data_IF_376298053923
#
_entry.id   IF_376298053923
#
_cell.length_a   1.000
_cell.length_b   1.000
_cell.length_c   1.000
_cell.angle_alpha   90.00
_cell.angle_beta   90.00
_cell.angle_gamma   90.00
#
_symmetry.space_group_name_H-M   'P 1'
#
loop_
_entity.id
_entity.type
_entity.pdbx_description
1 polymer ?
#
# COMPACT_ATOMS: atom_id res chain seq x y z
N UNK A 1 -8.10 -28.76 -17.85
CA UNK A 1 -7.95 -27.50 -17.94
C UNK A 1 -8.96 -26.64 -16.71
N UNK A 2 -8.56 -26.88 -15.79
CA UNK A 2 -9.44 -26.40 -14.72
C UNK A 2 -8.55 -26.49 -13.08
N UNK A 3 -8.42 -25.72 -12.44
CA UNK A 3 -7.75 -25.07 -11.40
C UNK A 3 -6.54 -23.78 -11.31
N UNK A 4 -5.69 -23.68 -12.16
CA UNK A 4 -4.73 -22.61 -12.39
C UNK A 4 -4.90 -21.50 -11.47
N UNK A 5 -6.39 -20.97 -11.65
CA UNK A 5 -6.70 -19.97 -11.42
C UNK A 5 -7.36 -20.37 -9.49
N UNK A 6 -7.49 -20.60 -9.64
CA UNK A 6 -8.45 -21.19 -7.84
C UNK A 6 -7.35 -21.53 -7.13
N UNK A 7 -6.05 -22.28 -7.85
CA UNK A 7 -4.84 -22.25 -6.87
C UNK A 7 -3.81 -20.50 -6.81
N UNK A 8 -4.00 -20.08 -7.81
CA UNK A 8 -3.42 -19.10 -7.48
C UNK A 8 -3.92 -17.60 -7.13
N UNK A 9 -5.48 -18.22 -6.89
CA UNK A 9 -6.49 -16.93 -5.95
C UNK A 9 -5.91 -17.70 -4.53
N UNK A 10 -5.85 -18.68 -4.05
CA UNK A 10 -5.69 -19.28 -3.06
C UNK A 10 -3.85 -18.78 -2.66
N UNK A 11 -3.09 -18.68 -3.27
CA UNK A 11 -1.65 -17.95 -3.27
C UNK A 11 -1.55 -16.91 -3.30
N UNK A 12 -2.23 -15.68 -3.93
CA UNK A 12 -2.70 -14.51 -3.66
C UNK A 12 -3.46 -14.12 -2.27
N UNK A 13 -4.23 -15.20 -1.90
CA UNK A 13 -5.14 -14.74 -0.37
C UNK A 13 -3.98 -14.46 0.80
N UNK A 14 -2.87 -14.80 0.69
CA UNK A 14 -1.79 -14.62 1.14
C UNK A 14 -0.99 -13.04 1.60
N UNK A 15 -1.64 -12.73 0.24
CA UNK A 15 -1.25 -11.42 -0.53
C UNK A 15 -2.53 -10.10 -0.09
N UNK A 16 -3.48 -10.87 -0.58
CA UNK A 16 -5.01 -10.09 0.15
C UNK A 16 -5.04 -9.63 1.85
N UNK A 17 -3.78 -9.34 2.29
CA UNK A 17 -3.63 -8.65 4.00
C UNK A 17 -2.80 -7.90 3.33
N UNK A 18 -1.89 -7.56 2.38
CA UNK A 18 -1.19 -6.26 2.11
C UNK A 18 -1.53 -5.69 1.45
N UNK A 19 -1.70 -4.12 1.75
CA UNK A 19 -1.81 -3.22 0.99
C UNK A 19 -1.17 -2.95 -0.51
N UNK A 20 -1.18 -3.20 -1.32
CA UNK A 20 0.00 -2.99 -2.49
C UNK A 20 0.55 -1.75 -2.75
N UNK A 21 2.11 -1.65 -3.10
CA UNK A 21 2.68 -0.57 -2.81
C UNK A 21 1.94 0.34 -3.97
N UNK A 22 1.47 -0.22 -5.41
CA UNK A 22 0.36 0.34 -6.17
C UNK A 22 -0.52 1.44 -6.30
N UNK A 23 -1.11 0.55 -5.08
CA UNK A 23 -2.79 1.70 -4.49
C UNK A 23 -2.34 2.12 -3.72
N UNK A 24 -1.41 2.14 -2.71
CA UNK A 24 -0.73 3.40 -1.90
C UNK A 24 -0.07 4.60 -2.67
N UNK A 25 0.90 4.44 -3.77
CA UNK A 25 0.97 5.46 -5.14
C UNK A 25 -0.42 5.92 -5.66
N UNK A 26 -1.41 5.65 -5.66
CA UNK A 26 -2.62 6.02 -6.50
C UNK A 26 -3.28 7.19 -5.79
N UNK A 27 -3.57 6.50 -4.54
CA UNK A 27 -4.21 6.79 -3.69
C UNK A 27 -3.63 8.28 -2.71
N UNK A 28 -1.97 8.39 -2.37
CA UNK A 28 -1.24 9.17 -2.10
C UNK A 28 -1.80 10.55 -2.97
N UNK A 29 -1.20 10.08 -4.65
CA UNK A 29 -1.57 11.29 -5.58
C UNK A 29 -3.20 11.40 -5.85
N UNK A 30 -3.86 10.85 -5.44
CA UNK A 30 -5.07 11.06 -5.32
C UNK A 30 -5.40 12.37 -4.44
N UNK A 31 -4.87 12.16 -3.58
CA UNK A 31 -4.86 13.31 -2.00
C UNK A 31 -3.94 14.83 -2.54
N UNK A 32 -2.91 14.07 -3.31
CA UNK A 32 -2.08 15.40 -3.46
C UNK A 32 -2.68 16.28 -4.81
N UNK A 33 -3.29 15.69 -5.59
CA UNK A 33 -4.23 16.42 -6.76
C UNK A 33 -5.13 16.98 -6.15
N UNK A 34 -5.76 16.70 -5.46
CA UNK A 34 -7.08 17.20 -4.68
C UNK A 34 -6.25 18.94 -3.90
N UNK A 35 -5.47 18.25 -2.74
CA UNK A 35 -4.80 19.60 -2.26
C UNK A 35 -3.55 19.12 -1.82
N UNK A 36 -2.24 19.86 -2.75
CA UNK A 36 -1.00 19.68 -2.38
C UNK A 36 -0.74 20.06 -1.19
N UNK A 37 -1.06 20.43 -0.29
CA UNK A 37 -1.20 20.75 1.30
C UNK A 37 -1.59 19.86 2.28
N UNK A 38 -2.05 18.72 1.69
CA UNK A 38 -3.06 18.07 2.50
C UNK A 38 -1.87 17.32 3.73
N UNK A 39 -0.68 17.64 3.53
CA UNK A 39 0.14 16.99 4.47
C UNK A 39 1.20 17.72 5.14
N UNK A 40 0.98 19.26 4.39
CA UNK A 40 2.15 20.20 5.05
C UNK A 40 1.47 20.21 6.80
N UNK A 41 2.98 20.08 7.01
CA UNK A 41 2.81 20.38 8.91
C UNK A 41 2.10 19.47 9.64
N UNK A 42 1.44 18.15 8.78
CA UNK A 42 1.26 16.69 9.33
C UNK A 42 1.59 15.73 9.92
N UNK A 43 1.94 15.12 10.88
CA UNK A 43 2.21 13.84 11.33
C UNK A 43 1.84 12.89 10.49
N UNK A 44 2.27 12.05 9.75
CA UNK A 44 1.73 10.83 9.54
C UNK A 44 2.13 9.82 10.18
N UNK A 45 0.88 8.89 10.89
CA UNK A 45 1.58 8.05 11.22
C UNK A 45 1.52 6.41 11.09
N UNK A 46 2.62 5.88 10.70
CA UNK A 46 2.93 4.54 9.85
C UNK A 46 2.72 3.55 10.76
N UNK A 47 1.13 3.14 11.16
CA UNK A 47 1.88 2.09 12.25
C UNK A 47 1.94 0.61 11.52
N UNK A 48 2.87 -0.05 11.59
CA UNK A 48 2.84 -1.44 10.94
C UNK A 48 3.55 -2.84 12.14
N UNK A 49 3.32 -4.13 11.60
CA UNK A 49 4.08 -4.92 12.77
C UNK A 49 5.51 -4.96 12.53
N UNK A 50 5.69 -4.66 11.03
CA UNK A 50 7.41 -4.76 10.66
C UNK A 50 7.61 -4.05 9.73
N UNK A 51 7.96 -2.70 10.08
CA UNK A 51 8.60 -1.68 8.77
C UNK A 51 9.18 -2.49 7.37
N UNK A 52 9.65 -3.50 7.67
CA UNK A 52 10.81 -3.94 6.34
C UNK A 52 9.51 -4.50 5.70
N UNK A 53 8.58 -5.03 5.74
CA UNK A 53 7.35 -5.76 4.92
C UNK A 53 6.45 -4.64 4.91
N UNK A 54 6.30 -3.77 5.06
CA UNK A 54 5.04 -2.66 5.14
C UNK A 54 5.39 -1.84 3.75
N UNK A 55 4.75 -1.94 2.98
CA UNK A 55 4.36 -0.68 1.54
C UNK A 55 4.14 0.37 2.15
N UNK A 56 3.52 0.44 2.84
CA UNK A 56 3.43 2.01 3.41
C UNK A 56 3.82 2.85 3.83
N UNK A 57 4.57 2.17 5.19
CA UNK A 57 5.96 2.38 5.49
C UNK A 57 7.07 2.65 4.87
N UNK A 58 7.24 2.13 3.63
CA UNK A 58 8.59 2.57 2.50
C UNK A 58 7.82 3.41 2.02
N UNK A 59 6.68 3.64 1.36
CA UNK A 59 6.23 4.79 0.53
C UNK A 59 6.71 5.96 1.07
N UNK A 60 6.41 5.88 2.17
CA UNK A 60 6.75 7.34 3.34
C UNK A 60 8.17 7.34 3.64
N UNK A 61 8.95 6.72 3.95
CA UNK A 61 10.48 6.77 4.22
C UNK A 61 11.37 7.40 2.60
N UNK A 62 10.83 6.65 1.48
CA UNK A 62 11.52 6.79 -0.11
C UNK A 62 11.08 8.24 -0.53
N UNK A 63 9.99 8.98 -0.14
CA UNK A 63 9.52 10.18 -0.88
C UNK A 63 9.50 11.12 0.38
#
# INVERSE_FOLDING_TARGET
MANKNLTNAKRVKNDEFYTQYSDIQKEIAAYLEYDPDVFRGRVVYCNCDDPFESNFFRYFVLN
#
